data_IF_165913193701
#
_entry.id   IF_165913193701
#
_cell.length_a   1.000
_cell.length_b   1.000
_cell.length_c   1.000
_cell.angle_alpha   90.00
_cell.angle_beta   90.00
_cell.angle_gamma   90.00
#
_symmetry.space_group_name_H-M   'P 1'
#
loop_
_entity.id
_entity.type
_entity.pdbx_description
1 polymer ?
#
# COMPACT_ATOMS: atom_id res chain seq x y z
N UNK A 1 21.31 -11.76 -1.25
CA UNK A 1 20.52 -10.76 -0.86
C UNK A 1 21.16 -10.28 0.42
N UNK A 2 21.12 -8.51 0.23
CA UNK A 2 22.11 -8.49 1.92
C UNK A 2 20.56 -7.65 2.04
N UNK A 3 20.14 -7.92 3.54
CA UNK A 3 19.09 -7.03 4.42
C UNK A 3 19.24 -5.66 4.43
N UNK A 4 20.07 -5.03 4.01
CA UNK A 4 20.29 -3.52 4.00
C UNK A 4 19.86 -2.72 2.52
N UNK A 5 19.86 -3.90 1.10
CA UNK A 5 19.21 -3.27 0.16
C UNK A 5 17.51 -3.42 0.32
N UNK A 6 17.27 -4.34 1.22
CA UNK A 6 15.11 -4.00 1.40
C UNK A 6 14.69 -2.84 1.67
N UNK A 7 15.64 -2.13 2.28
CA UNK A 7 14.82 -1.37 3.09
C UNK A 7 14.63 0.23 2.30
N UNK A 8 14.59 0.00 1.05
CA UNK A 8 13.93 1.18 0.13
C UNK A 8 13.28 0.15 -0.65
N UNK A 9 12.64 -0.81 -0.34
CA UNK A 9 10.74 -1.32 -1.03
C UNK A 9 9.94 -0.24 -0.97
N UNK A 10 9.64 0.60 -1.85
CA UNK A 10 8.74 1.72 -1.61
C UNK A 10 7.07 0.61 -1.69
N UNK A 11 6.80 0.39 -0.58
CA UNK A 11 5.43 0.10 0.10
C UNK A 11 4.43 0.12 -1.28
N UNK A 12 4.29 1.57 -1.53
CA UNK A 12 3.29 1.80 -3.09
C UNK A 12 3.82 0.50 -4.15
N UNK A 13 4.96 0.17 -4.27
CA UNK A 13 5.64 -0.46 -5.60
C UNK A 13 5.13 -2.19 -4.96
N UNK A 14 5.06 -2.85 -4.13
CA UNK A 14 4.76 -3.46 -3.26
C UNK A 14 2.98 -3.67 -3.90
N UNK A 15 2.25 -2.84 -3.33
CA UNK A 15 1.20 -2.94 -3.60
C UNK A 15 0.50 -2.42 -5.18
N UNK A 16 1.02 -2.12 -6.01
CA UNK A 16 0.99 -1.51 -7.15
C UNK A 16 0.82 -2.91 -8.10
N UNK A 17 2.09 -3.73 -7.16
CA UNK A 17 2.17 -5.19 -7.84
C UNK A 17 1.59 -6.34 -7.10
N UNK A 18 0.91 -6.27 -6.29
CA UNK A 18 -0.49 -6.86 -5.97
C UNK A 18 -1.61 -6.19 -6.44
N UNK A 19 -1.93 -5.70 -7.55
CA UNK A 19 -2.84 -4.65 -7.88
C UNK A 19 -3.78 -4.10 -6.50
N UNK A 20 -3.18 -4.14 -5.27
CA UNK A 20 -4.30 -3.04 -4.48
C UNK A 20 -3.92 -1.57 -5.05
N UNK A 21 -4.82 -0.95 -5.29
CA UNK A 21 -4.78 0.29 -5.70
C UNK A 21 -4.99 1.47 -4.66
N UNK A 22 -4.80 2.50 -4.34
CA UNK A 22 -5.37 3.67 -3.53
C UNK A 22 -6.67 3.59 -3.33
N UNK A 23 -7.77 3.98 -2.66
CA UNK A 23 -8.89 4.64 -2.81
C UNK A 23 -8.92 6.05 -2.79
N UNK A 24 -7.77 6.76 -1.91
CA UNK A 24 -8.01 7.94 -2.08
C UNK A 24 -6.62 8.45 -2.19
N UNK A 25 -6.11 9.63 -2.05
CA UNK A 25 -4.76 9.96 -1.75
C UNK A 25 -4.57 11.53 -2.05
N UNK A 26 -3.84 12.20 -1.29
CA UNK A 26 -3.69 13.34 -1.47
C UNK A 26 -2.31 13.57 -1.11
N UNK A 27 -1.67 15.28 -0.46
CA UNK A 27 0.22 15.37 -1.24
C UNK A 27 0.69 14.99 -0.07
N UNK A 28 0.47 13.90 0.92
CA UNK A 28 1.12 13.17 2.38
C UNK A 28 0.33 12.18 2.16
N UNK A 29 -0.29 11.43 1.87
CA UNK A 29 -0.77 10.06 1.89
C UNK A 29 -1.89 9.32 1.23
N UNK A 30 -2.00 7.97 1.47
CA UNK A 30 -2.80 7.46 0.11
C UNK A 30 -3.08 6.46 1.32
N UNK A 31 -4.69 6.27 1.05
CA UNK A 31 -5.31 5.02 1.69
C UNK A 31 -5.95 4.01 0.93
N UNK A 32 -5.76 2.66 1.57
CA UNK A 32 -6.16 1.73 0.45
C UNK A 32 -7.00 0.63 1.35
N UNK A 33 -8.12 -0.25 0.45
CA UNK A 33 -8.67 -0.82 1.00
C UNK A 33 -8.35 -1.94 1.67
N UNK A 34 -8.49 -2.93 2.93
CA UNK A 34 -7.91 -3.50 3.61
C UNK A 34 -7.96 -5.12 2.37
N UNK A 35 -7.04 -5.98 1.88
CA UNK A 35 -6.96 -7.40 1.39
C UNK A 35 -7.95 -8.41 1.91
N UNK A 36 -7.79 -8.03 3.06
CA UNK A 36 -8.25 -9.52 4.56
C UNK A 36 -9.49 -9.40 4.84
N UNK A 37 -10.26 -8.31 4.54
CA UNK A 37 -11.81 -7.74 4.95
C UNK A 37 -12.08 -6.85 4.34
N UNK A 38 -13.43 -7.24 4.08
CA UNK A 38 -14.53 -6.39 3.00
C UNK A 38 -15.07 -5.43 4.02
N UNK A 39 -14.66 -4.45 4.06
CA UNK A 39 -15.30 -3.08 4.55
C UNK A 39 -15.59 -2.10 3.48
N UNK A 40 -16.41 -0.90 3.81
CA UNK A 40 -16.94 -0.09 2.92
C UNK A 40 -16.11 1.18 3.31
N UNK A 41 -15.37 0.91 4.12
CA UNK A 41 -14.97 2.25 4.97
C UNK A 41 -12.78 1.84 4.75
N UNK A 42 -12.37 2.81 3.78
CA UNK A 42 -10.61 3.15 3.67
C UNK A 42 -10.08 3.19 5.25
N UNK A 43 -9.49 1.65 5.14
CA UNK A 43 -8.89 1.76 6.74
C UNK A 43 -7.57 2.92 6.52
N UNK A 44 -7.16 3.24 7.62
CA UNK A 44 -6.13 4.33 7.70
C UNK A 44 -5.26 3.69 7.92
#
# INVERSE_FOLDING_TARGET
>A
MNIQEEKNILIISILDSLDIKPTKINDKQAWYHSPFREENTPGL
#
